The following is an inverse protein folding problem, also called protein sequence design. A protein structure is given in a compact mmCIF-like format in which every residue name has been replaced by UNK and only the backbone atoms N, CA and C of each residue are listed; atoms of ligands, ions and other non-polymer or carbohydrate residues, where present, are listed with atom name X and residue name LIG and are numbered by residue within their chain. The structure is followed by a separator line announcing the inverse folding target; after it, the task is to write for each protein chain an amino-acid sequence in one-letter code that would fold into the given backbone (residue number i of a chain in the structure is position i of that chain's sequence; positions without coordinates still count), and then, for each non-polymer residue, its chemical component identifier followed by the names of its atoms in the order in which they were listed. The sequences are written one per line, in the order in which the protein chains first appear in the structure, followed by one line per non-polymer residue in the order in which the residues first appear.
data_IF_141053148299
#
_entry.id   IF_141053148299
#
_cell.length_a   1.000
_cell.length_b   1.000
_cell.length_c   1.000
_cell.angle_alpha   90.00
_cell.angle_beta   90.00
_cell.angle_gamma   90.00
#
_symmetry.space_group_name_H-M   'P 1'
#
loop_
_entity.id
_entity.type
_entity.pdbx_description
1 polymer ?
#
# COMPACT_ATOMS: atom_id res chain seq x y z
N UNK A 1 -53.99 48.72 10.21
CA UNK A 1 -53.57 47.41 9.03
C UNK A 1 -52.72 47.08 8.98
N UNK A 2 -52.00 46.81 9.82
CA UNK A 2 -52.10 45.01 9.51
C UNK A 2 -50.83 44.77 8.28
N UNK A 3 -49.22 44.14 8.28
CA UNK A 3 -49.17 43.05 8.75
C UNK A 3 -47.56 43.01 8.69
N UNK A 4 -47.22 41.94 9.75
CA UNK A 4 -45.70 41.70 10.14
C UNK A 4 -45.31 40.82 8.90
N UNK A 5 -44.14 40.32 8.39
CA UNK A 5 -43.29 39.27 8.42
C UNK A 5 -42.22 39.24 8.63
N UNK A 6 -42.05 38.78 9.92
CA UNK A 6 -40.31 38.27 9.96
C UNK A 6 -40.30 37.66 9.07
N UNK A 7 -38.46 37.83 8.77
CA UNK A 7 -37.67 36.53 8.48
C UNK A 7 -36.21 36.95 8.56
N UNK A 8 -36.24 36.03 9.42
CA UNK A 8 -34.68 35.38 10.07
C UNK A 8 -34.07 34.54 9.63
N UNK A 9 -32.99 34.87 8.68
CA UNK A 9 -32.15 34.09 8.08
C UNK A 9 -30.63 33.69 8.68
N UNK A 10 -30.67 32.97 9.61
CA UNK A 10 -29.55 33.18 10.31
C UNK A 10 -28.27 32.33 9.23
N UNK A 11 -27.07 32.54 8.91
CA UNK A 11 -26.60 32.66 8.47
C UNK A 11 -25.99 31.36 9.15
N UNK A 12 -25.87 30.23 8.45
CA UNK A 12 -25.19 29.04 9.44
C UNK A 12 -23.28 28.73 8.68
N UNK A 13 -22.42 29.72 9.42
CA UNK A 13 -21.29 29.95 9.27
C UNK A 13 -20.65 27.94 8.87
N UNK A 14 -19.54 27.63 8.23
CA UNK A 14 -19.31 26.36 7.98
C UNK A 14 -18.32 26.47 9.52
N UNK A 15 -18.45 25.23 9.60
CA UNK A 15 -17.80 24.70 10.88
C UNK A 15 -16.52 24.14 10.50
N UNK A 16 -15.47 24.71 11.00
CA UNK A 16 -14.23 24.48 10.84
C UNK A 16 -14.07 23.15 11.20
N UNK A 17 -13.79 22.31 10.37
CA UNK A 17 -13.27 20.66 11.22
C UNK A 17 -12.09 20.61 11.36
N UNK A 18 -12.16 20.08 13.00
CA UNK A 18 -10.73 19.48 13.71
C UNK A 18 -10.04 18.30 13.33
N UNK A 19 -9.02 18.70 12.12
CA UNK A 19 -8.07 17.91 11.79
C UNK A 19 -7.78 16.54 12.61
N UNK A 20 -7.97 16.00 13.72
CA UNK A 20 -7.91 15.33 14.86
C UNK A 20 -8.92 14.39 14.87
N UNK A 21 -10.11 14.24 14.31
CA UNK A 21 -11.32 12.93 14.18
C UNK A 21 -11.50 12.45 13.54
N UNK A 22 -10.24 11.53 13.00
CA UNK A 22 -10.92 10.87 12.11
C UNK A 22 -9.72 9.59 12.30
N UNK A 23 -9.55 8.96 13.75
CA UNK A 23 -9.41 7.42 14.21
C UNK A 23 -10.67 7.10 14.92
N UNK A 24 -11.48 6.56 13.42
CA UNK A 24 -12.91 6.21 13.59
C UNK A 24 -12.48 4.53 14.58
N UNK A 25 -12.63 4.64 15.73
CA UNK A 25 -12.49 3.37 16.54
C UNK A 25 -12.89 1.96 16.10
N UNK A 26 -13.92 2.02 15.71
CA UNK A 26 -14.71 1.25 14.82
C UNK A 26 -13.89 -0.44 13.88
N UNK A 27 -13.07 0.76 12.94
CA UNK A 27 -12.13 -0.18 12.14
C UNK A 27 -11.37 -1.38 12.47
N UNK A 28 -10.80 -1.10 14.03
CA UNK A 28 -9.83 -2.33 14.34
C UNK A 28 -11.75 -3.26 14.86
N UNK A 29 -12.32 -2.63 15.84
CA UNK A 29 -13.69 -3.71 16.04
C UNK A 29 -13.81 -4.69 14.50
N UNK A 30 -13.91 -4.30 13.32
CA UNK A 30 -14.41 -5.36 12.14
C UNK A 30 -13.55 -6.02 12.05
N UNK A 31 -12.15 -5.69 12.47
CA UNK A 31 -11.03 -6.44 12.06
C UNK A 31 -11.23 -8.06 12.66
N UNK A 32 -11.33 -7.69 14.28
CA UNK A 32 -11.51 -8.71 15.42
C UNK A 32 -13.20 -9.82 15.27
N UNK A 33 -14.27 -8.83 14.70
CA UNK A 33 -15.45 -9.65 14.44
C UNK A 33 -15.21 -10.37 13.14
N UNK A 34 -13.86 -10.32 12.49
CA UNK A 34 -13.97 -11.15 11.17
C UNK A 34 -13.41 -12.17 11.45
N UNK A 35 -12.20 -11.99 11.98
CA UNK A 35 -11.04 -12.88 12.45
C UNK A 35 -11.54 -14.18 13.67
N UNK A 36 -12.65 -13.58 14.43
CA UNK A 36 -13.42 -14.50 15.27
C UNK A 36 -14.59 -15.18 14.85
N UNK A 37 -15.37 -14.79 13.75
CA UNK A 37 -15.90 -15.04 13.19
C UNK A 37 -15.23 -16.68 12.04
N UNK A 38 -14.06 -16.20 11.82
CA UNK A 38 -13.19 -17.06 10.90
C UNK A 38 -12.94 -18.04 11.60
N UNK A 39 -12.64 -18.02 13.46
CA UNK A 39 -12.00 -19.12 13.88
C UNK A 39 -13.40 -20.05 14.53
N UNK A 40 -14.64 -19.07 14.85
CA UNK A 40 -15.70 -20.15 15.32
C UNK A 40 -16.27 -20.86 14.22
N UNK A 41 -16.32 -20.42 12.43
CA UNK A 41 -16.47 -21.20 11.58
C UNK A 41 -15.52 -22.62 11.59
N UNK A 42 -14.36 -22.38 11.92
CA UNK A 42 -13.02 -23.48 11.76
C UNK A 42 -13.71 -24.37 12.86
N UNK A 43 -13.83 -24.02 13.95
CA UNK A 43 -14.08 -24.99 15.28
C UNK A 43 -14.99 -25.58 15.22
N UNK A 44 -16.71 -24.92 14.40
CA UNK A 44 -17.44 -25.73 13.91
C UNK A 44 -17.51 -26.54 12.94
N UNK A 45 -16.19 -26.18 12.39
CA UNK A 45 -16.01 -27.57 11.19
C UNK A 45 -15.58 -28.83 11.58
N UNK A 46 -14.59 -28.45 12.55
CA UNK A 46 -13.81 -29.37 13.26
C UNK A 46 -14.74 -29.91 14.18
N UNK A 47 -15.46 -29.45 14.58
CA UNK A 47 -16.86 -30.29 15.43
C UNK A 47 -17.59 -31.03 14.83
N UNK A 48 -18.17 -30.93 13.87
CA UNK A 48 -19.02 -31.42 13.10
C UNK A 48 -18.45 -32.79 11.78
N UNK A 49 -16.68 -32.77 11.84
CA UNK A 49 -16.01 -33.29 11.52
C UNK A 49 -15.97 -34.50 12.99
N UNK A 50 -15.13 -33.95 13.37
CA UNK A 50 -15.64 -34.93 14.78
C UNK A 50 -16.75 -35.75 15.44
N UNK A 51 -17.65 -35.19 15.09
CA UNK A 51 -19.32 -35.71 15.37
C UNK A 51 -19.63 -37.08 13.68
N UNK A 52 -19.30 -36.42 12.96
CA UNK A 52 -19.27 -37.11 11.81
C UNK A 52 -18.40 -38.76 11.63
N UNK A 53 -17.04 -38.44 12.01
CA UNK A 53 -15.78 -39.65 12.12
C UNK A 53 -17.03 -40.73 13.61
N UNK A 54 -17.05 -40.14 14.11
CA UNK A 54 -18.02 -40.64 15.52
C UNK A 54 -18.98 -41.52 15.19
N UNK A 55 -19.75 -41.25 14.34
CA UNK A 55 -21.07 -41.79 13.35
C UNK A 55 -20.49 -42.83 12.77
N UNK A 56 -19.87 -42.56 12.17
CA UNK A 56 -19.10 -43.88 11.07
C UNK A 56 -17.86 -44.62 11.65
N UNK A 57 -18.27 -44.41 13.26
CA UNK A 57 -17.32 -45.51 13.39
C UNK A 57 -18.92 -46.74 13.90
N UNK A 58 -18.38 -48.07 13.64
CA UNK A 58 -19.10 -48.97 13.93
C UNK A 58 -18.73 -49.70 15.64
N UNK A 59 -19.66 -49.78 16.32
CA UNK A 59 -19.92 -50.09 17.51
C UNK A 59 -19.19 -51.36 17.90
N UNK A 60 -18.47 -51.72 17.38
CA UNK A 60 -17.73 -52.91 17.36
C UNK A 60 -16.99 -53.06 18.15
N UNK A 61 -16.91 -53.49 19.18
CA UNK A 61 -15.67 -54.09 20.47
C UNK A 61 -15.01 -55.24 20.18
N UNK A 62 -14.04 -54.85 20.43
CA UNK A 62 -12.65 -55.83 20.55
C UNK A 62 -12.66 -57.14 21.82
N UNK A 63 -12.90 -57.89 21.28
CA UNK A 63 -12.96 -59.57 22.10
C UNK A 63 -11.70 -60.26 21.77
N UNK A 64 -10.85 -61.14 22.81
CA UNK A 64 -10.38 -61.81 23.03
C UNK A 64 -10.95 -63.16 22.01
N UNK A 65 -10.08 -64.08 21.20
CA UNK A 65 -10.71 -65.27 20.46
C UNK A 65 -11.01 -66.06 21.09
N UNK A 66 -10.44 -66.64 22.61
CA UNK A 66 -11.25 -67.35 24.02
C UNK A 66 -12.26 -67.18 24.30
N UNK A 67 -12.79 -65.42 24.43
CA UNK A 67 -13.78 -65.43 25.02
C UNK A 67 -14.90 -65.40 23.92
N UNK A 68 -15.01 -65.61 22.22
CA UNK A 68 -15.35 -65.72 21.68
C UNK A 68 -16.07 -67.15 21.48
N UNK A 69 -15.05 -68.26 21.47
CA UNK A 69 -14.79 -69.55 21.61
C UNK A 69 -15.85 -69.59 23.09
N UNK A 70 -15.78 -69.09 24.05
CA UNK A 70 -16.67 -68.96 25.50
C UNK A 70 -17.87 -68.67 24.56
N UNK A 71 -18.06 -67.81 23.69
CA UNK A 71 -19.57 -67.28 23.18
C UNK A 71 -20.36 -68.28 22.80
N UNK A 72 -19.59 -69.19 21.75
CA UNK A 72 -19.93 -69.96 20.95
C UNK A 72 -20.55 -71.43 21.77
N UNK A 73 -20.01 -71.82 23.08
CA UNK A 73 -19.84 -72.82 23.90
C UNK A 73 -21.31 -72.52 24.71
N UNK A 74 -21.62 -71.35 24.99
CA UNK A 74 -22.53 -70.92 26.10
C UNK A 74 -23.84 -70.36 24.84
N UNK A 75 -23.66 -70.56 23.25
CA UNK A 75 -25.31 -70.49 22.65
C UNK A 75 -25.59 -68.82 22.58
N UNK A 76 -24.67 -67.96 22.94
CA UNK A 76 -24.71 -66.41 22.90
C UNK A 76 -24.80 -65.86 21.41
N UNK A 77 -23.73 -66.59 20.45
CA UNK A 77 -24.02 -66.08 19.31
C UNK A 77 -24.61 -66.38 18.18
N UNK A 78 -25.11 -65.82 17.15
CA UNK A 78 -26.32 -65.33 16.36
C UNK A 78 -25.32 -65.66 14.71
N UNK A 79 -24.47 -65.19 14.54
CA UNK A 79 -23.48 -65.27 13.29
C UNK A 79 -22.88 -64.22 13.40
N UNK A 80 -21.98 -65.56 12.54
CA UNK A 80 -20.06 -64.65 12.29
C UNK A 80 -19.68 -65.19 11.05
N UNK A 81 -19.44 -63.82 10.68
CA UNK A 81 -18.88 -63.31 8.97
C UNK A 81 -17.02 -63.22 8.97
N UNK A 82 -17.02 -63.88 7.98
CA UNK A 82 -15.04 -63.85 8.09
C UNK A 82 -15.12 -63.18 6.67
N UNK A 83 -14.12 -61.67 7.09
CA UNK A 83 -13.58 -61.12 6.57
C UNK A 83 -12.66 -61.03 6.55
N UNK A 84 -11.67 -61.51 5.35
CA UNK A 84 -10.46 -61.43 5.42
C UNK A 84 -9.95 -62.48 6.88
N UNK A 85 -9.32 -61.84 7.72
CA UNK A 85 -8.63 -62.25 8.90
C UNK A 85 -9.21 -62.11 10.22
N UNK A 86 -10.25 -61.37 9.99
CA UNK A 86 -11.29 -60.74 11.05
C UNK A 86 -12.74 -60.97 11.11
N UNK A 87 -12.62 -61.80 12.57
CA UNK A 87 -14.04 -62.30 12.60
C UNK A 87 -15.29 -61.29 13.04
N UNK A 88 -16.24 -60.96 12.24
CA UNK A 88 -17.20 -60.02 13.18
C UNK A 88 -18.41 -61.37 13.74
N UNK A 89 -18.67 -60.92 14.67
CA UNK A 89 -19.51 -62.01 15.31
C UNK A 89 -20.84 -61.14 16.07
N UNK A 90 -22.27 -61.36 15.59
CA UNK A 90 -23.33 -60.53 16.25
C UNK A 90 -23.62 -61.44 16.98
N UNK A 91 -24.28 -61.16 18.67
CA UNK A 91 -24.77 -61.95 19.62
C UNK A 91 -25.93 -62.02 19.30
N UNK A 92 -26.84 -63.23 20.00
CA UNK A 92 -28.42 -63.58 19.91
C UNK A 92 -28.91 -62.20 20.98
N UNK A 93 -28.36 -62.06 21.99
CA UNK A 93 -28.96 -60.83 22.87
C UNK A 93 -28.55 -59.46 22.47
N UNK A 94 -28.90 -58.46 21.88
CA UNK A 94 -29.12 -57.37 21.52
C UNK A 94 -29.42 -56.32 22.62
N UNK A 95 -28.87 -55.99 23.55
CA UNK A 95 -28.85 -54.44 24.43
C UNK A 95 -29.63 -53.64 24.14
N UNK A 96 -29.69 -53.05 22.83
CA UNK A 96 -30.93 -52.36 22.23
C UNK A 96 -30.96 -52.41 21.14
N UNK A 97 -32.51 -52.38 20.91
CA UNK A 97 -33.11 -52.88 19.39
C UNK A 97 -32.68 -51.88 18.14
N UNK A 98 -32.19 -50.96 18.17
CA UNK A 98 -31.98 -50.02 17.65
C UNK A 98 -30.50 -49.73 17.35
N UNK A 99 -29.73 -50.49 17.75
CA UNK A 99 -28.32 -50.18 17.73
C UNK A 99 -27.83 -51.84 18.04
N UNK A 100 -27.23 -52.50 16.85
CA UNK A 100 -27.03 -53.84 16.73
C UNK A 100 -25.22 -53.66 16.91
N UNK A 101 -24.97 -53.83 18.22
CA UNK A 101 -23.51 -54.39 18.80
C UNK A 101 -22.95 -55.57 17.95
N UNK A 102 -21.90 -55.47 17.49
CA UNK A 102 -21.11 -56.49 16.74
C UNK A 102 -19.60 -56.08 17.98
N UNK A 103 -19.09 -57.46 17.96
CA UNK A 103 -17.75 -57.98 18.52
C UNK A 103 -16.72 -58.45 17.06
N UNK A 104 -15.27 -57.81 17.48
CA UNK A 104 -14.61 -58.21 16.15
C UNK A 104 -13.63 -58.87 17.09
N UNK A 105 -12.82 -59.72 16.47
CA UNK A 105 -11.74 -60.54 16.90
C UNK A 105 -11.04 -61.40 15.52
N UNK A 106 -9.73 -61.70 15.74
CA UNK A 106 -8.83 -61.96 14.46
C UNK A 106 -8.96 -63.45 14.52
N UNK A 107 -8.79 -63.96 13.47
CA UNK A 107 -8.58 -65.09 13.48
C UNK A 107 -7.12 -66.40 13.74
N UNK A 108 -7.47 -66.77 14.66
CA UNK A 108 -6.29 -67.60 15.11
C UNK A 108 -5.85 -69.13 14.90
N UNK A 109 -6.80 -69.66 14.55
CA UNK A 109 -7.11 -70.65 13.93
C UNK A 109 -7.09 -71.22 12.58
N UNK A 110 -7.37 -72.41 11.61
CA UNK A 110 -7.32 -72.34 10.15
C UNK A 110 -9.22 -72.22 10.17
N UNK A 111 -9.51 -71.60 8.80
CA UNK A 111 -10.65 -71.16 8.35
C UNK A 111 -11.86 -72.98 8.76
N UNK A 112 -11.12 -74.17 8.10
CA UNK A 112 -11.59 -75.33 7.76
C UNK A 112 -11.95 -75.76 9.34
N UNK A 113 -11.11 -75.49 10.57
CA UNK A 113 -10.77 -76.13 11.79
C UNK A 113 -11.68 -75.20 12.36
N UNK A 114 -12.05 -73.64 12.46
CA UNK A 114 -13.09 -72.49 12.85
C UNK A 114 -14.54 -73.42 12.04
N UNK A 115 -14.88 -73.74 10.87
CA UNK A 115 -16.13 -74.02 10.17
C UNK A 115 -16.50 -75.43 10.66
N UNK A 116 -15.23 -76.64 10.89
CA UNK A 116 -16.07 -77.75 11.91
C UNK A 116 -16.56 -77.46 12.92
N UNK A 117 -16.04 -76.70 13.79
CA UNK A 117 -16.15 -76.44 14.92
C UNK A 117 -17.32 -75.32 15.01
N UNK A 118 -17.80 -74.29 14.39
CA UNK A 118 -19.29 -74.25 13.98
C UNK A 118 -20.12 -74.79 13.50
N UNK A 119 -20.09 -76.61 12.67
CA UNK A 119 -20.66 -77.31 12.19
C UNK A 119 -21.93 -77.68 13.17
N UNK A 120 -23.32 -77.91 13.57
CA UNK A 120 -23.67 -78.08 14.03
C UNK A 120 -24.50 -77.12 15.19
N UNK A 121 -23.73 -76.40 15.79
CA UNK A 121 -24.14 -75.15 16.78
C UNK A 121 -25.53 -74.21 16.23
N UNK A 122 -25.79 -74.31 15.14
CA UNK A 122 -26.48 -73.33 14.67
C UNK A 122 -26.48 -72.25 14.41
N UNK A 123 -25.60 -71.74 14.42
CA UNK A 123 -24.85 -69.67 13.97
C UNK A 123 -24.59 -70.02 12.38
N UNK A 124 -24.84 -69.05 11.99
CA UNK A 124 -24.70 -68.72 10.95
C UNK A 124 -23.30 -67.95 10.05
N UNK A 125 -22.79 -69.09 9.73
CA UNK A 125 -21.19 -68.76 9.34
C UNK A 125 -21.21 -68.19 8.15
N UNK A 126 -21.12 -67.29 7.51
CA UNK A 126 -20.56 -66.30 5.83
C UNK A 126 -19.09 -65.45 6.27
N UNK A 127 -18.59 -66.10 5.05
CA UNK A 127 -17.52 -65.75 4.61
C UNK A 127 -17.53 -64.62 3.42
N UNK A 128 -17.18 -63.47 3.66
CA UNK A 128 -17.58 -62.68 2.68
C UNK A 128 -15.86 -61.92 2.29
N UNK A 129 -15.96 -62.34 0.75
CA UNK A 129 -14.65 -61.35 0.02
C UNK A 129 -14.87 -59.58 0.61
N UNK A 130 -13.59 -59.33 0.84
CA UNK A 130 -13.31 -57.75 1.47
C UNK A 130 -13.72 -56.69 0.42
N UNK A 131 -14.68 -55.87 1.20
CA UNK A 131 -15.61 -54.80 0.35
C UNK A 131 -14.14 -53.65 -0.33
N UNK A 132 -13.66 -54.37 -0.68
CA UNK A 132 -12.10 -52.88 -0.82
C UNK A 132 -12.94 -51.78 -2.02
N UNK A 133 -13.79 -51.90 -2.31
CA UNK A 133 -14.11 -50.65 -2.94
C UNK A 133 -15.05 -49.71 -1.75
N UNK A 134 -15.87 -50.69 -1.19
CA UNK A 134 -16.37 -49.73 0.07
C UNK A 134 -15.73 -49.13 1.22
N UNK A 135 -14.61 -49.57 1.64
CA UNK A 135 -13.47 -49.42 2.18
C UNK A 135 -12.98 -48.16 1.53
N UNK A 136 -12.42 -48.30 0.44
CA UNK A 136 -11.36 -47.04 -0.27
C UNK A 136 -12.21 -46.10 -0.49
N UNK A 137 -13.78 -45.93 -0.90
CA UNK A 137 -14.66 -44.98 -1.09
C UNK A 137 -15.10 -44.23 -0.05
N UNK A 138 -15.07 -44.74 1.06
CA UNK A 138 -15.29 -44.58 2.51
C UNK A 138 -13.95 -43.89 2.89
N UNK A 139 -12.79 -44.00 2.61
CA UNK A 139 -11.27 -43.30 3.19
C UNK A 139 -10.82 -42.15 2.18
N UNK A 140 -11.71 -42.20 0.85
CA UNK A 140 -11.85 -40.77 -0.24
C UNK A 140 -12.90 -40.32 0.42
N UNK A 141 -14.17 -40.83 0.65
CA UNK A 141 -14.91 -39.60 1.47
C UNK A 141 -15.24 -39.19 2.46
N UNK A 142 -13.83 -39.07 3.62
CA UNK A 142 -13.77 -38.98 4.89
C UNK A 142 -12.60 -37.82 4.43
N UNK A 143 -11.60 -38.26 3.29
CA UNK A 143 -10.69 -36.88 2.79
C UNK A 143 -10.93 -36.32 1.94
N UNK A 144 -11.83 -36.28 0.85
CA UNK A 144 -12.27 -35.26 0.24
C UNK A 144 -13.70 -34.29 0.71
N UNK A 145 -14.05 -34.92 1.43
CA UNK A 145 -15.38 -34.25 1.65
C UNK A 145 -15.12 -32.77 2.87
N UNK A 146 -14.16 -33.17 4.17
CA UNK A 146 -13.46 -31.87 4.70
C UNK A 146 -12.58 -31.13 3.91
N UNK A 147 -11.69 -31.36 2.66
CA UNK A 147 -10.75 -30.23 2.40
C UNK A 147 -11.64 -29.86 1.54
N UNK A 148 -13.02 -30.06 0.40
CA UNK A 148 -13.86 -28.98 -0.27
C UNK A 148 -14.19 -28.50 0.89
N UNK A 149 -14.60 -28.27 1.74
CA UNK A 149 -15.58 -27.81 2.81
C UNK A 149 -14.71 -26.83 3.18
N UNK A 150 -13.31 -27.27 3.60
CA UNK A 150 -12.27 -26.28 3.98
C UNK A 150 -11.95 -25.28 2.56
N UNK A 151 -11.98 -25.50 1.01
CA UNK A 151 -11.71 -24.82 -0.03
C UNK A 151 -12.88 -23.86 -0.15
N UNK A 152 -14.36 -24.15 -0.16
CA UNK A 152 -15.28 -23.69 -0.18
C UNK A 152 -15.45 -22.16 0.93
N UNK A 153 -14.99 -22.51 1.91
CA UNK A 153 -14.94 -21.95 3.29
C UNK A 153 -14.24 -20.65 3.11
N UNK A 154 -12.65 -21.06 2.64
CA UNK A 154 -11.60 -20.24 2.16
C UNK A 154 -12.06 -19.13 0.84
N UNK A 155 -12.45 -19.94 -0.04
CA UNK A 155 -13.24 -19.15 -1.12
C UNK A 155 -14.43 -18.02 -0.34
N UNK A 156 -15.04 -18.94 0.43
CA UNK A 156 -16.24 -17.46 0.59
C UNK A 156 -15.52 -16.77 1.63
N UNK A 157 -14.45 -16.76 2.57
CA UNK A 157 -13.63 -15.37 3.28
C UNK A 157 -12.83 -14.97 2.37
N UNK A 158 -12.64 -14.81 1.07
CA UNK A 158 -11.22 -14.36 0.15
C UNK A 158 -12.60 -13.46 -0.33
N UNK A 159 -13.70 -14.60 -0.93
CA UNK A 159 -14.78 -13.15 -1.81
C UNK A 159 -14.99 -12.16 -0.56
N UNK A 160 -15.53 -12.11 0.78
CA UNK A 160 -15.88 -11.51 1.57
C UNK A 160 -14.99 -10.72 1.95
N UNK A 161 -13.46 -10.58 1.98
CA UNK A 161 -12.13 -9.85 2.52
C UNK A 161 -12.17 -8.95 0.89
N UNK A 162 -12.52 -9.80 -0.72
CA UNK A 162 -12.14 -8.66 -1.66
C UNK A 162 -13.62 -7.61 -1.34
N UNK A 163 -14.63 -7.90 -1.31
CA UNK A 163 -15.52 -6.94 -0.92
C UNK A 163 -15.20 -5.72 0.38
N UNK A 164 -14.55 -6.12 1.16
CA UNK A 164 -14.20 -4.83 2.41
C UNK A 164 -13.18 -4.27 1.98
N UNK A 165 -12.57 -3.67 -0.10
CA UNK A 165 -11.59 -3.01 -0.23
C UNK A 165 -10.35 -2.81 0.21
N UNK A 166 -9.75 -3.86 0.44
CA UNK A 166 -8.16 -4.21 0.28
C UNK A 166 -7.47 -5.49 0.59
N UNK A 167 -7.77 -5.79 -1.19
CA UNK A 167 -7.30 -7.72 -1.47
C UNK A 167 -5.57 -7.72 -0.77
N UNK A 168 -4.91 -8.14 -0.29
CA UNK A 168 -3.51 -8.41 -0.59
C UNK A 168 -3.01 -8.58 -1.63
N UNK A 169 -3.42 -8.48 -3.06
CA UNK A 169 -2.86 -7.97 -4.13
C UNK A 169 -2.96 -6.58 -4.12
N UNK A 170 -3.64 -5.48 -3.19
CA UNK A 170 -3.44 -4.45 -3.64
C UNK A 170 -1.84 -3.54 -3.00
N UNK A 171 -1.35 -4.48 -2.52
CA UNK A 171 0.48 -3.61 -2.52
C UNK A 171 0.80 -3.43 -3.29
N UNK A 172 0.91 -3.22 -4.92
CA UNK A 172 0.91 -2.97 -6.01
C UNK A 172 -0.28 -1.37 -6.51
N UNK A 173 -1.08 -1.53 -6.03
CA UNK A 173 -1.43 -0.23 -6.10
C UNK A 173 -1.57 0.93 -5.17
N UNK A 174 -0.70 1.46 -4.92
CA UNK A 174 0.18 2.53 -4.46
C UNK A 174 -0.65 3.77 -4.34
N UNK A 175 -1.47 4.24 -3.74
CA UNK A 175 -2.28 5.59 -3.41
C UNK A 175 -1.23 6.42 -2.99
N UNK A 176 -0.81 6.31 -4.32
CA UNK A 176 0.26 7.51 -4.40
C UNK A 176 -0.42 8.79 -4.67
N UNK A 177 -1.19 9.57 -3.56
CA UNK A 177 -1.87 10.76 -3.92
C UNK A 177 -0.14 11.43 -4.08
N UNK A 178 -0.35 11.41 -5.60
CA UNK A 178 0.59 12.66 -6.21
C UNK A 178 -0.02 13.79 -5.55
N UNK A 179 0.98 14.63 -4.66
CA UNK A 179 0.20 16.11 -4.33
C UNK A 179 -0.54 16.53 -5.46
N UNK A 180 -1.44 16.55 -6.10
CA UNK A 180 -1.91 17.35 -7.35
C UNK A 180 -2.39 19.00 -6.75
N UNK A 181 -1.66 19.72 -6.87
CA UNK A 181 -2.00 21.17 -6.78
C UNK A 181 -2.51 21.77 -7.89
N UNK A 182 -3.93 21.87 -8.21
CA UNK A 182 -4.68 22.18 -9.65
C UNK A 182 -4.50 24.04 -9.85
N UNK A 183 -3.87 24.47 -8.33
CA UNK A 183 -3.35 26.09 -8.42
C UNK A 183 -2.31 26.14 -7.48
N UNK A 184 -1.33 26.52 -8.13
CA UNK A 184 0.14 26.84 -6.79
C UNK A 184 -0.51 28.18 -5.92
N UNK A 185 -1.04 29.19 -6.91
CA UNK A 185 -1.24 30.41 -6.56
C UNK A 185 0.42 30.99 -6.29
N UNK A 186 0.88 30.76 -6.58
CA UNK A 186 2.55 31.30 -6.31
C UNK A 186 3.03 31.58 -8.12
N UNK A 187 3.16 32.78 -7.66
CA UNK A 187 4.08 33.18 -9.29
C UNK A 187 5.55 33.82 -9.02
N UNK A 188 5.73 34.12 -10.07
CA UNK A 188 7.44 34.56 -10.34
C UNK A 188 7.36 36.21 -9.07
N UNK A 189 6.64 36.62 -9.35
CA UNK A 189 6.08 37.92 -7.99
C UNK A 189 6.90 37.55 -6.52
N UNK A 190 6.39 36.29 -6.24
CA UNK A 190 6.66 35.40 -4.66
C UNK A 190 7.96 35.11 -4.80
N UNK A 191 8.55 35.03 -6.08
CA UNK A 191 9.94 34.40 -5.76
C UNK A 191 11.12 35.41 -6.26
N UNK A 192 11.38 35.79 -5.25
CA UNK A 192 12.57 37.23 -5.09
C UNK A 192 13.93 37.30 -5.56
N UNK A 193 14.11 37.47 -5.95
CA UNK A 193 16.01 37.46 -6.88
C UNK A 193 15.93 36.29 -7.93
N UNK A 194 17.04 35.43 -8.12
CA UNK A 194 16.55 34.59 -8.94
C UNK A 194 16.41 35.38 -10.58
N UNK A 195 16.58 36.38 -11.11
CA UNK A 195 16.69 36.73 -12.23
C UNK A 195 16.76 35.99 -13.66
N UNK A 196 17.64 35.55 -13.20
CA UNK A 196 18.70 34.54 -14.85
C UNK A 196 17.92 33.59 -14.78
N UNK A 197 17.20 33.06 -13.59
CA UNK A 197 16.62 31.55 -13.09
C UNK A 197 15.13 31.75 -13.76
N UNK A 198 14.90 32.81 -13.74
CA UNK A 198 13.00 33.49 -13.80
C UNK A 198 13.13 33.73 -15.57
N UNK A 199 14.40 34.46 -16.11
CA UNK A 199 14.33 34.38 -17.59
C UNK A 199 14.33 33.12 -18.33
N UNK A 200 15.57 32.27 -17.61
CA UNK A 200 15.33 31.07 -18.27
C UNK A 200 14.43 29.76 -18.18
N UNK A 201 13.60 30.17 -17.04
CA UNK A 201 11.90 29.26 -17.40
C UNK A 201 10.79 30.34 -17.72
N UNK A 202 10.55 31.34 -18.54
CA UNK A 202 10.22 32.16 -18.64
C UNK A 202 9.88 31.52 -20.24
N UNK A 203 10.65 31.12 -20.63
CA UNK A 203 10.22 30.54 -22.21
C UNK A 203 9.60 28.98 -21.77
N UNK A 204 10.25 28.42 -20.69
CA UNK A 204 9.06 26.90 -20.41
C UNK A 204 7.16 27.58 -19.86
N UNK A 205 7.55 28.56 -19.85
CA UNK A 205 5.90 28.66 -19.36
C UNK A 205 4.99 29.87 -20.36
N UNK A 206 5.79 30.31 -21.20
CA UNK A 206 5.90 30.42 -22.68
C UNK A 206 5.22 29.41 -23.56
N UNK A 207 6.14 28.43 -23.40
CA UNK A 207 5.86 27.17 -24.32
C UNK A 207 4.53 26.35 -23.82
N UNK A 208 4.24 26.47 -21.89
CA UNK A 208 3.26 25.55 -21.87
C UNK A 208 2.18 26.62 -22.23
N UNK A 209 2.23 27.91 -22.69
CA UNK A 209 0.99 28.68 -22.54
C UNK A 209 0.37 28.24 -24.39
N UNK A 210 1.37 28.17 -25.22
CA UNK A 210 0.91 28.44 -26.75
C UNK A 210 1.86 27.47 -27.08
N UNK A 211 1.60 25.50 -27.09
CA UNK A 211 2.60 24.80 -27.38
C UNK A 211 2.37 24.73 -29.05
N UNK A 212 1.17 25.16 -29.87
CA UNK A 212 1.18 25.23 -31.21
C UNK A 212 1.92 25.90 -32.16
N UNK A 213 2.70 26.89 -31.31
CA UNK A 213 3.42 27.97 -32.00
C UNK A 213 4.82 27.49 -32.02
N UNK A 214 5.16 26.79 -31.25
CA UNK A 214 6.50 26.03 -31.20
C UNK A 214 6.42 24.89 -31.92
N UNK A 215 5.61 24.12 -32.39
CA UNK A 215 5.31 23.10 -33.37
C UNK A 215 4.93 23.14 -34.79
N UNK A 216 4.67 24.21 -34.98
CA UNK A 216 4.64 25.01 -36.53
C UNK A 216 5.88 25.25 -36.90
N UNK A 217 6.73 26.11 -36.21
CA UNK A 217 8.17 26.22 -36.54
C UNK A 217 9.25 24.92 -37.07
N UNK A 218 8.75 24.02 -35.75
CA UNK A 218 9.18 22.61 -35.48
C UNK A 218 10.36 22.74 -34.60
N UNK A 219 9.80 23.53 -33.91
CA UNK A 219 11.09 23.85 -32.89
C UNK A 219 10.97 22.41 -31.89
N UNK A 220 12.21 22.09 -31.09
CA UNK A 220 12.08 20.60 -30.00
C UNK A 220 12.36 21.62 -28.83
N UNK A 221 11.11 20.90 -28.48
CA UNK A 221 11.04 21.37 -26.89
C UNK A 221 11.88 20.66 -25.71
N UNK A 222 12.24 21.38 -24.93
CA UNK A 222 12.91 20.31 -24.04
C UNK A 222 11.70 19.30 -22.75
N UNK A 223 12.14 18.24 -22.77
CA UNK A 223 11.42 17.46 -22.17
C UNK A 223 11.34 17.97 -20.44
N UNK A 224 12.32 18.20 -20.44
CA UNK A 224 12.31 18.51 -18.66
C UNK A 224 13.76 19.87 -18.65
N UNK A 225 13.58 20.47 -17.22
CA UNK A 225 14.58 20.81 -16.70
C UNK A 225 15.11 20.47 -15.34
N UNK A 226 16.58 20.66 -15.31
CA UNK A 226 16.95 20.54 -13.93
C UNK A 226 17.49 21.97 -13.07
N UNK A 227 16.82 21.98 -12.14
CA UNK A 227 17.52 22.93 -11.25
C UNK A 227 18.07 22.57 -10.13
N UNK A 228 19.29 23.24 -10.30
CA UNK A 228 20.94 23.02 -9.62
C UNK A 228 20.91 24.31 -8.19
N UNK A 229 21.51 23.74 -7.54
CA UNK A 229 21.94 24.92 -6.65
C UNK A 229 22.04 24.40 -5.22
N UNK A 230 22.11 25.47 -4.30
CA UNK A 230 22.80 25.31 -2.79
C UNK A 230 21.37 24.69 -2.04
N UNK A 231 21.09 23.68 -1.46
CA UNK A 231 19.55 24.03 -0.34
C UNK A 231 19.48 25.38 0.29
N UNK A 232 18.10 25.76 0.30
CA UNK A 232 17.64 26.53 0.30
C UNK A 232 17.31 28.02 -0.20
N UNK A 233 17.52 27.84 -1.50
CA UNK A 233 18.09 28.85 -2.42
C UNK A 233 16.36 28.69 -3.08
N UNK A 234 15.82 28.55 -3.25
CA UNK A 234 14.24 28.64 -3.41
C UNK A 234 13.76 27.60 -4.80
N UNK A 235 14.42 26.86 -4.70
CA UNK A 235 14.36 25.72 -6.11
C UNK A 235 12.92 25.18 -5.72
N UNK A 236 12.40 24.69 -5.39
CA UNK A 236 10.68 24.23 -5.03
C UNK A 236 10.01 25.42 -5.21
N UNK A 237 10.40 26.78 -4.77
CA UNK A 237 9.52 27.65 -4.63
C UNK A 237 9.59 28.13 -6.11
N UNK A 238 10.16 28.13 -6.90
CA UNK A 238 10.74 28.84 -8.34
C UNK A 238 10.14 27.53 -8.95
N UNK A 239 9.46 26.28 -8.57
CA UNK A 239 8.92 25.31 -9.69
C UNK A 239 7.68 25.61 -9.48
N UNK A 240 6.99 26.05 -8.37
CA UNK A 240 5.54 26.34 -8.07
C UNK A 240 5.24 27.46 -8.73
N UNK A 241 6.22 28.42 -9.08
CA UNK A 241 6.19 29.58 -9.87
C UNK A 241 5.85 29.11 -10.59
N UNK A 242 6.71 28.60 -11.64
CA UNK A 242 6.43 28.13 -13.07
C UNK A 242 5.42 27.52 -13.25
N UNK A 243 4.84 26.95 -12.51
CA UNK A 243 3.10 26.06 -12.41
C UNK A 243 1.84 27.81 -12.31
N UNK A 244 2.24 27.97 -11.42
CA UNK A 244 1.58 29.21 -10.82
C UNK A 244 1.61 30.08 -12.00
N UNK A 245 2.77 30.81 -12.82
CA UNK A 245 2.47 31.72 -13.71
C UNK A 245 2.08 30.60 -15.18
N UNK A 246 2.34 29.56 -15.46
CA UNK A 246 1.91 28.72 -16.54
C UNK A 246 0.30 28.88 -16.72
N UNK A 247 -0.62 28.67 -15.07
CA UNK A 247 -1.75 28.44 -14.96
C UNK A 247 -1.91 26.87 -15.17
N UNK A 248 -1.19 25.40 -14.72
CA UNK A 248 -1.15 24.69 -15.20
C UNK A 248 -1.29 23.58 -13.82
N UNK A 249 -1.84 22.59 -13.57
CA UNK A 249 -1.85 21.75 -12.68
C UNK A 249 0.37 21.11 -12.57
N UNK A 250 0.14 21.57 -10.91
CA UNK A 250 1.70 21.02 -10.61
C UNK A 250 1.47 19.46 -9.26
N UNK A 251 2.26 18.52 -10.23
CA UNK A 251 2.55 17.41 -9.25
C UNK A 251 3.55 17.38 -9.15
N UNK A 252 4.20 17.16 -7.59
CA UNK A 252 4.88 17.31 -6.69
C UNK A 252 5.11 15.80 -5.75
N UNK A 253 6.66 15.32 -6.29
CA UNK A 253 7.22 14.11 -5.39
C UNK A 253 8.31 14.49 -4.70
N UNK A 254 8.69 14.05 -3.55
CA UNK A 254 10.08 14.10 -3.55
C UNK A 254 10.68 12.50 -4.19
N UNK A 255 11.87 12.44 -4.83
CA UNK A 255 12.94 11.56 -5.21
C UNK A 255 13.16 10.49 -3.61
N UNK A 256 13.03 10.91 -2.55
CA UNK A 256 12.65 10.00 -1.55
C UNK A 256 11.84 8.96 -1.14
N UNK A 257 10.57 10.01 -1.80
CA UNK A 257 9.30 9.01 -2.21
C UNK A 257 9.42 7.86 -2.41
N UNK A 258 10.25 7.96 -3.01
CA UNK A 258 10.49 6.72 -4.58
C UNK A 258 11.09 5.38 -3.80
N UNK A 259 11.72 5.70 -2.56
CA UNK A 259 13.06 4.65 -2.37
C UNK A 259 12.31 3.86 -0.91
N UNK A 260 11.32 2.73 -1.71
CA UNK A 260 10.74 1.98 -0.69
C UNK A 260 11.59 0.78 -0.15
N UNK A 261 11.23 0.01 0.76
CA UNK A 261 11.92 -1.57 1.22
C UNK A 261 11.43 -2.42 0.45
N UNK A 262 10.39 -2.44 -0.56
CA UNK A 262 10.23 -3.29 -1.48
C UNK A 262 10.65 -2.82 -2.69
N UNK A 263 10.82 -4.01 -3.45
CA UNK A 263 11.59 -4.32 -4.92
C UNK A 263 10.16 -3.66 -5.45
N UNK A 264 10.10 -2.32 -6.93
CA UNK A 264 9.32 -2.37 -7.58
C UNK A 264 8.05 -1.07 -7.53
N UNK A 265 8.22 -1.27 -5.89
CA UNK A 265 7.19 -0.28 -5.74
C UNK A 265 7.09 1.07 -5.94
N UNK A 266 8.64 1.59 -6.11
CA UNK A 266 9.38 2.88 -6.63
C UNK A 266 9.25 3.30 -8.27
N UNK A 267 9.03 1.84 -8.93
CA UNK A 267 9.05 2.00 -10.10
C UNK A 267 7.43 2.02 -10.73
N UNK A 268 6.69 1.30 -9.92
CA UNK A 268 4.82 1.26 -10.23
C UNK A 268 4.34 2.96 -9.79
N UNK A 269 5.17 3.62 -8.33
CA UNK A 269 5.03 5.02 -8.05
C UNK A 269 4.83 6.10 -9.77
N UNK A 270 6.34 5.87 -9.93
CA UNK A 270 6.77 6.56 -11.23
C UNK A 270 5.61 6.66 -12.30
N UNK A 271 5.47 5.17 -12.89
CA UNK A 271 4.28 4.96 -13.78
C UNK A 271 2.95 5.63 -13.50
N UNK A 272 2.19 5.28 -12.29
CA UNK A 272 1.41 5.99 -11.63
C UNK A 272 1.08 7.70 -11.72
N UNK A 273 2.35 8.15 -11.43
CA UNK A 273 2.66 9.57 -11.62
C UNK A 273 2.17 9.91 -13.18
N UNK A 274 3.21 9.38 -14.01
CA UNK A 274 3.43 10.14 -15.19
C UNK A 274 1.76 9.49 -16.11
N UNK A 275 0.94 8.29 -15.56
CA UNK A 275 -0.17 7.79 -15.94
C UNK A 275 -1.23 9.59 -15.58
N UNK A 276 -0.99 9.61 -14.79
CA UNK A 276 -1.74 10.80 -14.09
C UNK A 276 -1.58 11.75 -14.30
N UNK A 277 -0.73 12.34 -14.64
CA UNK A 277 -0.02 13.90 -15.46
C UNK A 277 -0.06 13.57 -16.85
N UNK A 278 -0.25 12.60 -17.54
CA UNK A 278 -0.76 12.25 -18.84
C UNK A 278 -1.91 13.11 -19.13
N UNK A 279 -3.07 12.98 -17.97
CA UNK A 279 -4.59 12.41 -17.80
C UNK A 279 -4.68 13.70 -17.39
N UNK A 280 -4.07 14.77 -17.38
CA UNK A 280 -4.11 16.35 -16.67
C UNK A 280 -3.62 17.32 -17.24
N UNK A 281 -2.83 16.94 -18.81
CA UNK A 281 -2.11 17.82 -19.93
C UNK A 281 -2.90 18.83 -20.33
N UNK A 282 -2.22 20.11 -20.27
CA UNK A 282 -0.73 20.73 -19.85
C UNK A 282 -0.56 20.55 -18.39
N UNK A 283 0.72 19.91 -18.35
CA UNK A 283 1.05 20.06 -16.70
C UNK A 283 2.16 19.87 -15.86
N UNK A 284 3.02 20.37 -14.88
CA UNK A 284 4.06 20.41 -14.90
C UNK A 284 4.06 18.96 -13.35
N UNK A 285 5.31 17.81 -13.90
CA UNK A 285 5.51 17.89 -12.57
C UNK A 285 7.07 17.46 -12.28
N UNK A 286 6.98 17.62 -11.31
CA UNK A 286 8.48 18.59 -10.09
C UNK A 286 8.47 17.08 -9.03
N UNK A 287 10.28 16.95 -9.52
CA UNK A 287 10.89 16.05 -8.64
C UNK A 287 11.41 16.41 -7.95
N UNK A 288 11.05 16.86 -6.49
CA UNK A 288 12.36 17.42 -5.63
C UNK A 288 13.35 16.48 -5.32
N UNK A 289 14.80 16.53 -4.39
CA UNK A 289 15.92 15.51 -3.98
C UNK A 289 15.92 14.45 -5.45
N UNK A 290 15.78 14.87 -7.00
CA UNK A 290 16.06 13.88 -7.54
C UNK A 290 16.88 13.07 -7.73
N UNK A 291 18.46 13.37 -7.07
CA UNK A 291 19.57 12.91 -6.56
C UNK A 291 19.31 11.53 -5.53
N UNK A 292 18.42 11.58 -4.56
CA UNK A 292 17.97 10.33 -3.82
C UNK A 292 17.35 8.91 -4.96
N UNK A 293 17.08 9.14 -6.05
CA UNK A 293 17.15 7.90 -7.19
C UNK A 293 18.13 8.05 -7.95
N UNK A 294 18.24 9.21 -8.70
CA UNK A 294 19.07 9.56 -9.89
C UNK A 294 20.76 9.20 -9.75
N UNK A 295 21.32 8.45 -8.75
CA UNK A 295 22.62 8.50 -8.43
C UNK A 295 23.84 7.92 -9.11
N UNK A 296 24.37 7.94 -9.59
CA UNK A 296 25.64 7.47 -10.67
C UNK A 296 25.65 5.42 -9.98
N UNK A 297 25.78 4.64 -10.66
CA UNK A 297 26.49 3.27 -10.46
C UNK A 297 27.49 3.19 -10.03
N UNK A 298 28.96 4.12 -9.90
CA UNK A 298 29.81 4.47 -9.32
C UNK A 298 30.03 3.22 -7.79
N UNK A 299 29.21 3.24 -7.21
CA UNK A 299 29.57 2.47 -5.91
C UNK A 299 29.35 0.97 -5.63
N UNK A 300 29.94 -0.08 -5.77
CA UNK A 300 29.90 -1.34 -5.57
C UNK A 300 29.75 -0.75 -3.98
N UNK A 301 28.83 -1.64 -3.32
CA UNK A 301 28.30 -2.33 -2.31
C UNK A 301 26.85 -2.20 -1.76
N UNK A 302 26.04 -3.19 -1.60
CA UNK A 302 24.86 -3.60 -0.67
C UNK A 302 23.50 -3.52 -1.76
N UNK A 303 22.80 -4.69 -1.13
CA UNK A 303 21.75 -5.20 -1.95
C UNK A 303 20.60 -4.25 -1.93
N UNK A 304 20.89 -2.73 -1.64
CA UNK A 304 19.69 -1.72 -1.62
C UNK A 304 19.81 -0.55 -2.97
N UNK A 305 20.76 -1.57 -4.06
CA UNK A 305 20.43 -0.72 -5.29
C UNK A 305 20.03 -0.75 -6.63
N UNK A 306 19.27 -2.41 -6.15
CA UNK A 306 18.79 -2.71 -7.79
C UNK A 306 17.07 -1.91 -7.41
N UNK A 307 16.34 -1.67 -6.40
CA UNK A 307 15.19 -0.69 -6.52
C UNK A 307 15.39 0.56 -6.76
N UNK A 308 16.11 1.07 -6.75
CA UNK A 308 16.94 2.57 -7.08
C UNK A 308 17.14 2.44 -8.27
N UNK A 309 17.98 1.72 -9.05
CA UNK A 309 17.65 1.43 -10.19
C UNK A 309 16.68 1.43 -11.44
N UNK A 310 15.80 0.15 -10.35
CA UNK A 310 14.50 -0.08 -11.43
C UNK A 310 13.96 0.81 -11.17
N UNK A 311 13.77 2.26 -10.36
CA UNK A 311 13.29 3.11 -10.48
C UNK A 311 13.61 4.23 -11.61
N UNK A 312 14.77 4.64 -11.39
CA UNK A 312 15.75 4.84 -12.06
C UNK A 312 15.00 5.06 -14.01
N UNK A 313 15.34 3.73 -14.03
CA UNK A 313 15.25 3.20 -15.23
C UNK A 313 13.46 3.07 -15.86
N UNK A 314 12.79 3.17 -14.94
CA UNK A 314 11.53 3.46 -15.61
C UNK A 314 11.21 4.94 -15.23
N UNK A 315 11.87 5.89 -14.29
CA UNK A 315 11.97 7.32 -15.16
C UNK A 315 12.38 7.69 -16.08
N UNK A 316 13.63 7.26 -16.55
CA UNK A 316 14.34 7.44 -18.12
C UNK A 316 13.14 6.92 -19.37
N UNK A 317 12.40 5.30 -19.23
CA UNK A 317 11.43 5.11 -19.96
C UNK A 317 10.56 6.11 -19.90
N UNK A 318 9.36 6.39 -19.03
CA UNK A 318 8.63 7.37 -18.58
C UNK A 318 8.85 8.54 -19.76
N UNK A 319 10.25 9.22 -19.39
CA UNK A 319 10.62 10.37 -19.89
C UNK A 319 10.80 9.81 -21.42
N UNK A 320 11.45 8.82 -21.90
CA UNK A 320 11.56 8.46 -23.04
C UNK A 320 10.20 8.37 -24.37
N UNK A 321 9.13 8.03 -23.02
CA UNK A 321 7.81 7.42 -24.05
C UNK A 321 6.89 8.84 -23.88
N UNK A 322 7.22 9.81 -23.43
CA UNK A 322 5.88 11.21 -23.50
C UNK A 322 6.42 12.16 -24.42
N UNK A 323 4.67 12.57 -25.05
CA UNK A 323 4.96 13.29 -26.18
C UNK A 323 4.85 14.66 -25.33
N UNK A 324 5.83 15.37 -25.77
CA UNK A 324 6.05 16.78 -25.64
C UNK A 324 5.11 17.57 -25.67
N UNK A 325 4.14 17.69 -27.27
CA UNK A 325 3.02 18.71 -28.12
C UNK A 325 2.15 18.65 -27.04
N UNK A 326 2.01 17.97 -26.35
CA UNK A 326 0.86 17.62 -25.39
C UNK A 326 0.90 18.82 -24.15
N UNK A 327 2.06 19.68 -24.02
CA UNK A 327 1.99 20.19 -22.80
C UNK A 327 2.75 19.28 -21.54
N UNK A 328 3.02 18.69 -21.45
CA UNK A 328 3.61 17.90 -20.30
C UNK A 328 5.17 18.39 -19.99
N UNK A 329 5.45 18.75 -18.91
CA UNK A 329 7.20 19.17 -18.61
C UNK A 329 7.46 18.29 -17.64
N UNK A 330 8.78 18.41 -17.56
CA UNK A 330 9.11 17.30 -16.16
C UNK A 330 10.33 18.71 -15.39
N UNK A 331 9.95 19.17 -14.32
CA UNK A 331 11.10 19.94 -13.70
C UNK A 331 11.75 18.70 -12.40
N UNK A 332 12.84 19.34 -12.40
CA UNK A 332 14.02 18.74 -10.98
C UNK A 332 14.66 19.20 -10.44
N UNK A 333 14.84 18.72 -9.51
CA UNK A 333 15.87 19.89 -8.41
C UNK A 333 16.63 18.88 -8.00
N UNK A 334 17.87 19.47 -7.35
CA UNK A 334 18.87 18.81 -6.87
C UNK A 334 19.76 19.77 -6.27
N UNK A 335 20.54 19.79 -5.07
CA UNK A 335 21.43 20.20 -4.47
C UNK A 335 22.93 19.26 -4.56
N UNK A 336 23.04 18.39 -5.64
CA UNK A 336 24.26 17.77 -6.28
C UNK A 336 24.20 16.86 -7.37
N UNK A 337 24.35 17.82 -8.45
CA UNK A 337 24.22 17.67 -9.85
C UNK A 337 25.46 16.70 -10.11
N UNK A 338 26.25 16.35 -9.45
CA UNK A 338 27.71 15.90 -9.66
C UNK A 338 27.72 14.42 -9.16
N UNK A 339 26.64 13.95 -8.91
CA UNK A 339 26.21 12.89 -8.25
C UNK A 339 25.17 11.67 -9.21
N UNK A 340 24.14 12.87 -10.23
CA UNK A 340 23.34 12.14 -10.82
C UNK A 340 24.04 11.06 -12.15
N UNK A 341 23.31 10.50 -12.45
CA UNK A 341 23.64 9.41 -13.69
C UNK A 341 23.35 10.16 -15.06
N UNK A 342 24.38 10.55 -15.88
CA UNK A 342 24.70 11.03 -17.05
C UNK A 342 23.59 10.74 -17.83
N UNK A 343 22.98 9.32 -17.88
CA UNK A 343 21.92 9.14 -18.45
C UNK A 343 20.60 10.04 -18.42
N UNK A 344 20.47 10.78 -17.40
CA UNK A 344 19.50 11.52 -17.24
C UNK A 344 19.47 12.63 -17.54
N UNK A 345 20.49 13.39 -17.45
CA UNK A 345 21.23 14.74 -18.42
C UNK A 345 21.33 14.56 -20.34
N UNK A 346 20.81 13.17 -20.95
CA UNK A 346 21.26 13.34 -22.26
C UNK A 346 19.93 14.24 -22.71
N UNK A 347 20.05 14.54 -23.80
CA UNK A 347 19.00 15.13 -24.85
C UNK A 347 17.74 14.32 -25.02
N UNK A 348 16.40 15.64 -24.49
CA UNK A 348 15.32 14.56 -24.93
C UNK A 348 14.82 13.95 -23.23
N UNK A 349 15.86 14.44 -22.13
CA UNK A 349 15.68 14.27 -20.77
C UNK A 349 15.20 15.31 -19.99
N UNK A 350 16.52 15.48 -19.23
CA UNK A 350 17.06 16.99 -18.72
C UNK A 350 17.83 17.33 -19.30
N UNK A 351 17.99 18.05 -20.38
CA UNK A 351 18.63 18.76 -21.56
C UNK A 351 19.09 20.39 -21.19
N UNK A 352 17.99 20.65 -20.28
CA UNK A 352 18.12 22.24 -19.59
C UNK A 352 18.27 22.35 -18.38
N UNK A 353 19.34 22.98 -17.88
CA UNK A 353 19.55 23.27 -16.12
C UNK A 353 19.80 24.41 -16.04
N UNK A 354 19.46 24.78 -15.23
CA UNK A 354 18.70 26.31 -14.16
C UNK A 354 19.66 26.35 -13.22
N UNK A 355 20.33 26.84 -13.16
CA UNK A 355 21.09 27.21 -11.84
C UNK A 355 20.65 28.19 -10.79
N UNK A 356 20.01 27.74 -9.84
CA UNK A 356 19.65 28.26 -8.44
C UNK A 356 20.47 28.83 -7.88
N UNK A 357 21.17 30.01 -7.95
CA UNK A 357 22.71 30.22 -6.97
C UNK A 357 21.68 31.04 -5.56
N UNK A 358 22.88 31.23 -5.09
CA UNK A 358 22.96 32.07 -3.60
C UNK A 358 22.61 33.51 -4.44
N UNK A 359 21.20 34.10 -3.12
CA UNK A 359 21.46 35.46 -3.80
C UNK A 359 22.38 36.15 -3.76
N UNK A 360 22.55 37.37 -4.65
CA UNK A 360 22.93 38.49 -4.66
C UNK A 360 22.79 39.38 -3.83
N UNK A 361 23.30 40.79 -3.29
CA UNK A 361 23.20 41.54 -2.51
C UNK A 361 21.79 42.15 -3.32
N UNK A 362 21.19 42.50 -4.21
CA UNK A 362 19.69 42.97 -4.69
C UNK A 362 18.63 41.78 -4.34
N UNK A 363 19.39 40.31 -4.28
CA UNK A 363 18.22 39.31 -4.21
C UNK A 363 17.85 39.18 -3.04
N UNK A 364 19.02 39.79 -1.58
CA UNK A 364 19.22 39.30 -0.49
C UNK A 364 18.01 40.55 0.47
N UNK A 365 18.25 41.76 -0.47
CA UNK A 365 17.37 42.68 -0.25
C UNK A 365 15.79 42.61 -0.48
N UNK A 366 15.71 41.66 -1.66
CA UNK A 366 14.64 41.60 -2.35
C UNK A 366 13.73 40.39 -1.45
N UNK A 367 14.42 39.65 -1.33
CA UNK A 367 13.62 38.34 -0.33
C UNK A 367 13.55 38.88 1.47
N UNK A 368 14.61 39.74 1.96
CA UNK A 368 14.13 40.38 2.98
C UNK A 368 13.00 40.64 2.86
N UNK A 369 12.77 41.93 2.10
CA UNK A 369 11.38 42.87 1.80
C UNK A 369 9.75 41.76 1.63
N UNK A 370 10.15 40.69 1.00
CA UNK A 370 8.97 39.38 0.53
C UNK A 370 8.55 38.63 2.10
N UNK A 371 9.77 38.32 2.87
CA UNK A 371 9.24 37.96 4.00
C UNK A 371 8.61 38.52 5.00
N UNK A 372 9.61 40.17 5.46
CA UNK A 372 9.02 40.79 6.38
C UNK A 372 7.65 41.34 5.72
N UNK A 373 7.06 41.67 4.60
CA UNK A 373 5.34 41.86 3.86
C UNK A 373 4.67 41.70 5.07
N UNK A 374 4.57 40.65 5.98
CA UNK A 374 3.68 40.19 6.76
C UNK A 374 4.03 40.88 8.55
N UNK A 375 5.54 41.36 8.56
CA UNK A 375 6.23 41.31 9.93
C UNK A 375 5.96 42.94 10.21
N UNK A 376 5.33 43.04 11.29
CA UNK A 376 5.30 44.64 11.75
C UNK A 376 7.01 45.26 12.05
N UNK A 377 7.38 45.99 11.70
CA UNK A 377 8.78 46.42 11.79
C UNK A 377 9.09 48.29 12.02
N UNK A 378 9.58 48.30 12.64
CA UNK A 378 9.95 49.67 13.39
C UNK A 378 10.36 50.89 12.10
N UNK A 379 10.87 52.01 12.46
CA UNK A 379 11.37 52.82 11.62
C UNK A 379 13.08 52.70 11.42
N UNK A 380 13.53 51.95 12.34
CA UNK A 380 15.54 51.69 11.99
C UNK A 380 15.48 50.72 11.19
N UNK A 381 14.71 49.46 10.71
CA UNK A 381 14.87 48.73 9.75
C UNK A 381 15.43 49.00 8.49
N UNK A 382 17.00 48.77 8.54
CA UNK A 382 17.38 48.94 7.39
C UNK A 382 18.14 47.46 6.27
N UNK A 383 17.03 46.81 5.59
CA UNK A 383 17.42 45.91 4.78
C UNK A 383 18.67 45.97 3.79
N UNK A 384 19.38 47.32 3.55
CA UNK A 384 20.57 47.22 3.32
C UNK A 384 21.87 46.63 4.05
N UNK A 385 21.59 47.53 5.00
CA UNK A 385 22.81 46.87 5.86
C UNK A 385 22.62 45.45 6.22
N UNK A 386 21.16 45.10 6.65
CA UNK A 386 21.13 43.39 6.79
C UNK A 386 21.92 42.84 5.87
N UNK A 387 21.39 43.15 4.61
CA UNK A 387 21.78 42.06 3.53
C UNK A 387 23.41 42.45 3.22
N UNK A 388 24.01 43.51 3.53
CA UNK A 388 25.42 43.28 3.39
C UNK A 388 25.96 42.71 4.61
N UNK A 389 25.17 42.75 5.87
CA UNK A 389 25.76 42.04 6.89
C UNK A 389 25.83 40.20 6.54
N UNK A 390 24.63 39.92 5.72
CA UNK A 390 24.42 38.50 5.70
C UNK A 390 24.87 38.35 4.43
N UNK A 391 26.06 38.00 4.06
CA UNK A 391 26.61 37.96 2.99
C UNK A 391 26.91 36.85 2.36
N UNK A 392 25.92 35.87 1.66
CA UNK A 392 26.30 34.42 1.43
C UNK A 392 25.06 33.47 1.84
N UNK A 393 24.25 34.24 2.61
CA UNK A 393 23.07 33.67 3.32
C UNK A 393 22.44 33.50 1.68
N UNK A 394 21.57 32.22 2.26
CA UNK A 394 20.69 32.18 0.84
C UNK A 394 18.99 32.39 1.39
N UNK A 395 17.92 31.57 1.08
CA UNK A 395 16.89 32.43 1.00
C UNK A 395 15.64 31.79 2.37
N UNK A 396 16.38 31.29 2.35
CA UNK A 396 15.62 29.52 3.73
C UNK A 396 16.30 30.65 5.19
N UNK A 397 17.59 31.01 4.70
CA UNK A 397 18.45 31.33 6.15
C UNK A 397 17.61 33.11 6.13
N UNK A 398 17.29 33.57 5.70
CA UNK A 398 16.84 35.41 5.49
C UNK A 398 15.29 35.11 5.92
N UNK A 399 15.13 34.12 5.75
CA UNK A 399 13.05 33.60 6.31
C UNK A 399 13.65 33.15 7.52
N UNK A 400 14.26 32.95 7.80
CA UNK A 400 14.12 32.37 9.33
C UNK A 400 14.84 33.76 10.29
N UNK A 401 15.78 34.36 9.46
CA UNK A 401 16.22 35.11 10.64
C UNK A 401 15.22 36.44 10.88
N UNK A 402 14.89 36.63 9.62
CA UNK A 402 12.46 37.65 9.86
C UNK A 402 11.98 36.90 10.83
N UNK A 403 11.58 35.88 10.78
CA UNK A 403 10.92 35.01 11.86
C UNK A 403 11.63 34.62 13.41
N UNK A 404 12.77 34.60 13.86
CA UNK A 404 13.36 34.52 15.11
C UNK A 404 13.57 36.12 14.90
N UNK A 405 13.41 36.63 14.67
CA UNK A 405 13.91 38.47 14.70
C UNK A 405 12.73 39.25 15.23
N UNK A 406 11.20 38.50 14.83
CA UNK A 406 9.71 38.60 15.28
C UNK A 406 9.40 37.72 16.40
N UNK A 407 9.82 36.94 16.34
CA UNK A 407 9.67 35.93 18.05
C UNK A 407 10.48 36.68 19.32
N UNK A 408 11.73 37.60 18.52
CA UNK A 408 12.68 38.05 19.99
C UNK A 408 11.81 39.04 20.30
N UNK A 409 11.29 40.32 19.17
CA UNK A 409 10.40 41.38 19.59
C UNK A 409 9.09 40.91 20.36
N UNK A 410 8.60 39.77 20.28
CA UNK A 410 7.49 39.66 21.15
C UNK A 410 8.56 39.30 22.74
N UNK A 411 9.23 38.57 22.69
CA UNK A 411 9.86 37.52 23.88
C UNK A 411 10.05 38.70 25.18
N UNK A 412 10.85 40.40 24.15
CA UNK A 412 11.37 41.47 24.85
C UNK A 412 10.20 42.59 24.93
N UNK A 413 8.48 41.94 24.98
CA UNK A 413 7.70 42.31 25.05
C UNK A 413 7.16 43.94 24.36
N UNK A 414 7.62 44.16 23.29
CA UNK A 414 7.49 44.99 22.24
C UNK A 414 6.60 44.60 20.85
N UNK A 415 5.93 45.27 20.15
CA UNK A 415 5.00 45.46 18.96
C UNK A 415 5.38 45.20 17.44
N UNK A 416 6.70 45.38 17.69
CA UNK A 416 7.15 45.49 16.22
C UNK A 416 8.97 45.49 16.47
N UNK A 417 9.27 45.08 14.88
CA UNK A 417 10.55 44.65 14.77
C UNK A 417 11.67 45.51 14.39
N UNK A 418 12.80 46.16 15.09
CA UNK A 418 13.57 46.76 15.12
C UNK A 418 15.33 45.87 14.71
N UNK A 419 15.82 47.19 14.13
CA UNK A 419 17.78 46.40 13.52
C UNK A 419 18.11 45.59 14.13
N UNK A 420 17.78 45.79 15.80
CA UNK A 420 18.60 44.99 16.82
C UNK A 420 18.14 43.45 16.63
N UNK A 421 16.91 43.35 16.43
CA UNK A 421 16.19 42.09 15.97
C UNK A 421 16.58 41.00 15.30
N UNK A 422 17.31 42.18 13.84
CA UNK A 422 17.88 41.06 12.60
C UNK A 422 19.17 41.20 12.67
#
# INVERSE_FOLDING_TARGET
MDNNLDNNQGGRRPDKGDPRRDQDPNRNKKNHQSILAFLICLLVTLVCFSLFTNMLQDNSSEITYDKFIDMVNNDEVKSVTLQSDNLTIVPKKQVNPYQEISYYTNLTEDETALTKRLEGTGIIFKSEPPDAFGEFMAMMLSVLLPSVLLFVLLMFFMRRMNKGGGGMMGVGKSRAKAYVQKETGITFKDVAGQDEAKESLQEVVEFLHNPGKYVEIGAKLPKGALLVGPPGTGKTLLAKAVAGEAHVPFFSLSGSEFVEMFVGVGASRVRDLFEEAKKNAPCIVFIDEIDAIGKSRDSHYGGGNDEREQTLNQLLAEMDGFDTSKGLLILAATNRPEVLDPALLRPGRFDRRVIVDRPDLKGRIDILKVHAKNVRLDDTVDFEAIALATSGAVGSDLANMVNEAAILAVKNGRHAVSQKDL
#
